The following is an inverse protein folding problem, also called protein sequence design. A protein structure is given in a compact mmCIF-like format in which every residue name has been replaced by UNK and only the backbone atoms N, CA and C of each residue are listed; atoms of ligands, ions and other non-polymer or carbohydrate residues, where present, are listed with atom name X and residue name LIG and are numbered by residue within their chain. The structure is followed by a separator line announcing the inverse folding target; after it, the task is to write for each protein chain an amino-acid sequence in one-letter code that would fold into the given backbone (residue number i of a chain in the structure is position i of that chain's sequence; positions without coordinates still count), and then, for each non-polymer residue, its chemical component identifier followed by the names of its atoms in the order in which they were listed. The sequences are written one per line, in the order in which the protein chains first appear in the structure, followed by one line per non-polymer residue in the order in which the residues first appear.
data_IF_759294513864
#
_entry.id   IF_759294513864
#
_cell.length_a   1.000
_cell.length_b   1.000
_cell.length_c   1.000
_cell.angle_alpha   90.00
_cell.angle_beta   90.00
_cell.angle_gamma   90.00
#
_symmetry.space_group_name_H-M   'P 1'
#
loop_
_entity.id
_entity.type
_entity.pdbx_description
1 polymer ?
#
# COMPACT_ATOMS: atom_id res chain seq x y z
N UNK A 1 -27.44 0.40 0.77
CA UNK A 1 -26.31 1.38 1.36
C UNK A 1 -24.93 0.39 0.89
N UNK A 2 -23.81 1.73 -0.20
CA UNK A 2 -23.08 1.11 -0.50
C UNK A 2 -22.09 0.76 1.03
N UNK A 3 -21.42 -0.44 0.90
CA UNK A 3 -20.46 -0.63 1.64
C UNK A 3 -19.40 0.22 2.22
N UNK A 4 -19.13 1.12 2.07
CA UNK A 4 -17.88 1.95 2.50
C UNK A 4 -16.96 1.40 2.19
N UNK A 5 -15.94 0.27 3.05
CA UNK A 5 -15.09 -0.31 2.85
C UNK A 5 -14.79 -1.23 1.37
N UNK A 6 -15.79 -1.60 0.64
CA UNK A 6 -15.48 -1.51 -0.59
C UNK A 6 -15.30 -0.67 -1.60
N UNK A 7 -15.35 0.59 -1.29
CA UNK A 7 -15.08 1.22 -2.59
C UNK A 7 -13.61 1.65 -2.12
N UNK A 8 -13.07 1.13 -1.24
CA UNK A 8 -11.54 1.43 -1.55
C UNK A 8 -10.76 0.02 -2.00
N UNK A 9 -10.51 -0.68 -2.63
CA UNK A 9 -9.21 -1.64 -2.77
C UNK A 9 -8.33 -1.45 -2.41
N UNK A 10 -7.60 -2.56 -1.83
CA UNK A 10 -6.07 -2.36 -1.20
C UNK A 10 -5.29 -4.02 -2.09
N UNK A 11 -3.89 -3.89 -2.17
CA UNK A 11 -3.07 -4.69 -2.41
C UNK A 11 -2.03 -4.67 -2.61
N UNK A 12 -1.07 -5.57 -2.14
CA UNK A 12 0.26 -6.10 -1.82
C UNK A 12 0.91 -6.50 -3.07
N UNK A 13 2.42 -6.18 -3.24
CA UNK A 13 2.84 -6.92 -4.20
C UNK A 13 4.23 -6.74 -4.10
N UNK A 14 5.35 -7.85 -4.38
CA UNK A 14 6.70 -7.73 -4.19
C UNK A 14 6.77 -6.81 -5.57
N UNK A 15 8.08 -6.04 -5.38
CA UNK A 15 8.70 -6.00 -6.79
C UNK A 15 10.44 -6.72 -6.78
N UNK A 16 10.54 -7.56 -6.18
CA UNK A 16 11.45 -8.42 -6.41
C UNK A 16 11.34 -9.55 -7.33
N UNK A 17 12.53 -10.44 -8.01
CA UNK A 17 12.15 -11.39 -8.47
C UNK A 17 11.73 -12.63 -7.58
N UNK A 18 10.77 -12.92 -7.13
CA UNK A 18 10.60 -13.88 -6.16
C UNK A 18 8.96 -13.44 -5.49
N UNK A 19 7.90 -14.46 -5.30
CA UNK A 19 6.62 -14.09 -4.31
C UNK A 19 6.89 -13.72 -3.16
N UNK A 20 5.67 -13.41 -2.39
CA UNK A 20 5.68 -13.55 -0.78
C UNK A 20 5.78 -14.50 -0.42
N UNK A 21 5.57 -15.76 -0.94
CA UNK A 21 5.84 -17.28 -0.82
C UNK A 21 7.81 -17.18 -0.19
N UNK A 22 8.01 -16.94 -1.49
CA UNK A 22 9.50 -16.99 -1.30
C UNK A 22 10.36 -15.99 0.32
N UNK A 23 10.02 -14.33 0.27
CA UNK A 23 9.60 -14.21 1.82
C UNK A 23 8.99 -15.44 2.80
N UNK A 24 7.85 -15.15 2.12
CA UNK A 24 7.24 -16.27 3.88
C UNK A 24 7.99 -17.39 3.85
N UNK A 25 8.67 -18.03 3.09
CA UNK A 25 9.08 -19.53 3.95
C UNK A 25 10.08 -19.77 3.79
N UNK A 26 11.14 -19.47 2.99
CA UNK A 26 12.14 -19.84 1.90
C UNK A 26 13.44 -18.93 2.48
N UNK A 27 13.23 -17.71 2.61
CA UNK A 27 13.91 -16.57 2.97
C UNK A 27 14.80 -15.99 1.84
N UNK A 28 15.23 -14.62 1.77
CA UNK A 28 15.19 -14.03 0.21
C UNK A 28 16.91 -13.12 1.17
N UNK A 29 17.77 -13.54 -0.35
CA UNK A 29 19.40 -13.10 -0.66
C UNK A 29 19.29 -11.85 -0.46
N UNK A 30 18.32 -10.57 -0.54
CA UNK A 30 18.38 -9.25 -1.57
C UNK A 30 16.87 -8.58 -0.49
N UNK A 31 17.55 -7.00 -0.95
CA UNK A 31 16.23 -6.51 0.09
C UNK A 31 15.09 -6.95 -0.99
N UNK A 32 13.91 -6.50 -0.81
CA UNK A 32 12.77 -6.90 -1.25
C UNK A 32 12.03 -5.28 -1.42
N UNK A 33 11.30 -5.23 -2.24
CA UNK A 33 10.01 -3.83 -2.34
C UNK A 33 9.04 -4.49 -2.31
N UNK A 34 8.22 -3.83 -1.11
CA UNK A 34 6.75 -4.03 -1.17
C UNK A 34 5.68 -2.86 -1.38
N UNK A 35 5.32 -2.86 -2.74
CA UNK A 35 4.32 -2.41 -3.46
C UNK A 35 3.07 -2.55 -2.59
N UNK A 36 2.45 -1.23 -1.95
CA UNK A 36 1.25 -1.17 -1.11
C UNK A 36 0.56 -0.39 -2.48
N UNK A 37 -1.15 -0.96 -2.81
CA UNK A 37 -1.45 -0.46 -4.22
C UNK A 37 -3.22 0.25 -3.25
N UNK A 38 -3.30 1.34 -3.22
CA UNK A 38 -4.38 1.60 -2.79
C UNK A 38 -5.31 2.34 -4.41
N UNK A 39 -7.30 1.47 -4.73
CA UNK A 39 -7.57 2.07 -5.62
C UNK A 39 -9.03 2.05 -5.16
N UNK A 40 -9.06 3.28 -5.85
CA UNK A 40 -10.73 3.88 -5.29
C UNK A 40 -11.62 3.04 -6.56
N UNK A 41 -12.91 2.75 -6.22
CA UNK A 41 -13.68 2.30 -7.29
C UNK A 41 -14.83 3.04 -7.96
N UNK A 42 -14.92 4.30 -7.60
CA UNK A 42 -15.54 5.79 -7.84
C UNK A 42 -15.29 6.85 -7.59
N UNK A 43 -15.50 7.64 -8.15
CA UNK A 43 -15.15 8.94 -8.25
C UNK A 43 -14.65 10.00 -6.99
N UNK A 44 -15.51 9.92 -5.92
CA UNK A 44 -15.24 10.35 -4.74
C UNK A 44 -14.03 9.59 -4.30
N UNK A 45 -13.65 8.23 -4.22
CA UNK A 45 -13.05 7.69 -3.85
C UNK A 45 -11.41 7.83 -4.23
N UNK A 46 -11.65 7.98 -5.39
CA UNK A 46 -10.32 8.16 -6.31
C UNK A 46 -9.62 9.44 -6.26
N UNK A 47 -10.51 10.49 -6.03
CA UNK A 47 -10.32 11.55 -5.90
C UNK A 47 -9.89 11.86 -4.00
N UNK A 48 -10.44 11.21 -3.14
CA UNK A 48 -9.79 11.27 -1.92
C UNK A 48 -8.18 10.58 -2.12
N UNK A 49 -8.14 9.62 -2.67
CA UNK A 49 -6.54 8.78 -2.71
C UNK A 49 -5.92 9.96 -3.37
N UNK A 50 -6.04 10.29 -4.59
CA UNK A 50 -5.07 11.35 -5.09
C UNK A 50 -4.81 12.52 -4.17
N UNK A 51 -5.92 13.50 -3.50
CA UNK A 51 -5.57 14.15 -2.35
C UNK A 51 -4.50 13.85 -1.45
N UNK A 52 -4.79 12.79 -1.03
CA UNK A 52 -3.79 11.79 0.16
C UNK A 52 -2.64 11.53 -0.09
N UNK A 53 -2.27 10.91 -1.22
CA UNK A 53 -1.12 10.94 -2.45
C UNK A 53 -0.09 12.48 -1.98
N UNK A 54 -0.96 13.00 -2.83
CA UNK A 54 -0.11 14.36 -2.75
C UNK A 54 0.69 15.05 -1.33
N UNK A 55 -0.36 14.85 -0.38
CA UNK A 55 -0.39 14.99 1.13
C UNK A 55 0.84 14.31 1.33
N UNK A 56 1.08 13.30 1.28
CA UNK A 56 2.21 12.12 1.54
C UNK A 56 3.10 12.64 1.35
N UNK A 57 3.30 12.81 -0.25
CA UNK A 57 4.38 13.29 -1.12
C UNK A 57 5.36 14.44 -0.20
N UNK A 58 4.38 15.44 -0.34
CA UNK A 58 4.98 16.64 0.48
C UNK A 58 5.82 15.98 1.90
N UNK A 59 4.80 15.37 2.56
CA UNK A 59 6.36 14.95 3.53
C UNK A 59 7.60 13.92 3.27
N UNK A 60 8.08 14.08 2.00
CA UNK A 60 9.10 13.30 1.75
C UNK A 60 9.77 11.71 2.43
N UNK A 61 8.55 11.39 2.85
CA UNK A 61 9.05 9.91 4.12
C UNK A 61 8.63 9.21 3.25
N UNK A 62 8.21 8.88 2.31
CA UNK A 62 7.70 7.86 1.52
C UNK A 62 7.77 7.86 0.60
N UNK A 63 8.20 6.67 -0.85
CA UNK A 63 8.22 6.59 -1.82
C UNK A 63 6.56 6.48 -2.63
N UNK A 64 6.10 7.22 -3.26
CA UNK A 64 4.89 7.18 -3.27
C UNK A 64 4.38 7.90 -4.76
N UNK A 65 3.75 6.75 -5.44
CA UNK A 65 3.08 6.91 -6.91
C UNK A 65 2.13 7.30 -7.16
N UNK A 66 1.70 8.42 -7.52
CA UNK A 66 0.01 8.44 -7.46
C UNK A 66 -0.44 8.11 -9.19
N UNK A 67 -1.33 7.42 -8.78
CA UNK A 67 -2.18 6.55 -10.52
C UNK A 67 -2.78 6.88 -10.47
N UNK A 68 -3.47 6.92 -12.22
CA UNK A 68 -5.02 7.27 -12.54
C UNK A 68 -6.45 6.76 -11.53
N UNK A 69 -6.42 5.71 -10.82
CA UNK A 69 -7.20 5.22 -9.95
C UNK A 69 -6.33 5.58 -8.55
N UNK A 70 -5.51 6.06 -7.99
CA UNK A 70 -5.33 6.02 -6.55
C UNK A 70 -3.97 5.99 -6.55
N UNK A 71 -3.46 5.17 -5.36
CA UNK A 71 -1.95 5.98 -5.30
C UNK A 71 -0.90 4.37 -4.72
N UNK A 72 0.53 4.13 -5.21
CA UNK A 72 1.22 3.64 -4.67
C UNK A 72 2.01 3.83 -3.46
N UNK A 73 1.86 3.11 -2.38
CA UNK A 73 3.51 3.34 -1.64
C UNK A 73 4.54 1.80 -1.79
N UNK A 74 5.62 2.45 -1.67
CA UNK A 74 6.87 1.27 -2.24
C UNK A 74 7.52 1.46 -0.35
N UNK A 75 7.58 0.56 -0.30
CA UNK A 75 8.39 0.41 1.44
C UNK A 75 10.19 -0.37 0.48
N UNK A 76 10.84 -0.51 0.73
CA UNK A 76 12.58 -1.36 1.01
C UNK A 76 11.94 -1.80 2.58
N UNK A 77 12.15 -3.19 2.58
CA UNK A 77 11.89 -3.60 3.62
C UNK A 77 13.44 -4.60 3.48
N UNK A 78 14.30 -4.53 4.67
CA UNK A 78 15.35 -5.63 4.64
C UNK A 78 15.76 -7.24 4.19
N UNK A 79 16.37 -7.52 4.02
CA UNK A 79 16.39 -9.48 3.98
C UNK A 79 16.10 -9.98 4.94
N UNK A 80 15.44 -11.07 5.18
CA UNK A 80 14.45 -11.73 6.40
C UNK A 80 13.63 -10.69 7.49
N UNK A 81 13.48 -9.58 7.03
CA UNK A 81 12.59 -9.32 8.05
C UNK A 81 10.68 -8.68 7.96
N UNK A 82 10.51 -10.00 8.58
CA UNK A 82 9.02 -10.25 8.27
C UNK A 82 8.41 -9.59 9.16
N UNK A 83 8.93 -9.42 10.24
CA UNK A 83 8.02 -8.31 11.26
C UNK A 83 7.87 -6.95 11.18
N UNK A 84 9.05 -6.30 9.86
CA UNK A 84 8.25 -5.34 9.21
C UNK A 84 7.41 -5.51 7.91
N UNK A 85 7.60 -6.29 7.54
CA UNK A 85 6.31 -6.60 6.30
C UNK A 85 4.81 -6.54 6.64
N UNK A 86 4.82 -7.63 8.13
CA UNK A 86 3.30 -7.71 8.68
C UNK A 86 2.97 -6.68 9.65
N UNK A 87 3.96 -5.32 9.93
CA UNK A 87 3.68 -4.25 10.51
C UNK A 87 3.10 -3.41 9.39
N UNK A 88 3.72 -3.49 8.42
CA UNK A 88 3.13 -2.46 7.07
C UNK A 88 2.34 -2.86 6.57
N UNK A 89 1.89 -4.27 6.38
CA UNK A 89 0.41 -4.80 6.25
C UNK A 89 -0.99 -4.22 6.68
N UNK A 90 -0.30 -4.32 8.56
CA UNK A 90 -1.41 -3.88 9.08
C UNK A 90 -1.53 -2.38 9.07
N UNK A 91 -0.09 -1.44 9.48
CA UNK A 91 -0.47 -0.10 9.04
C UNK A 91 -1.34 0.25 7.89
N UNK A 92 -1.22 -0.47 6.62
CA UNK A 92 -1.14 -0.12 5.32
C UNK A 92 -3.05 -0.59 5.82
N UNK A 93 -3.68 -1.20 6.30
CA UNK A 93 -4.92 -1.76 6.15
C UNK A 93 -5.39 -0.74 7.09
N UNK A 94 -5.17 -0.35 8.16
CA UNK A 94 -5.76 0.83 9.29
C UNK A 94 -5.49 1.80 8.32
N UNK A 95 -4.55 2.63 7.54
CA UNK A 95 -4.86 3.42 6.76
C UNK A 95 -6.14 3.74 5.93
N UNK A 96 -5.94 2.22 5.12
CA UNK A 96 -7.39 2.07 4.22
C UNK A 96 -8.42 2.23 5.42
N UNK A 97 -8.76 1.61 6.42
CA UNK A 97 -10.07 2.09 7.14
C UNK A 97 -10.35 3.55 7.42
N UNK A 98 -8.78 4.30 7.96
CA UNK A 98 -9.05 5.99 7.98
C UNK A 98 -9.66 6.74 7.25
N UNK A 99 -8.85 6.12 5.93
CA UNK A 99 -9.71 6.77 4.23
C UNK A 99 -10.64 7.08 4.05
N UNK A 100 -11.34 5.72 4.71
CA UNK A 100 -12.55 4.87 4.12
C UNK A 100 -13.79 5.42 5.17
N UNK A 101 -13.27 6.24 6.29
CA UNK A 101 -14.06 6.95 7.05
C UNK A 101 -14.42 8.47 6.82
N UNK A 102 -13.59 9.20 5.82
CA UNK A 102 -13.74 10.44 5.22
C UNK A 102 -14.55 10.69 3.94
N UNK A 103 -14.44 9.44 3.47
CA UNK A 103 -15.55 9.26 2.21
C UNK A 103 -16.79 8.30 2.75
#
# INVERSE_FOLDING_TARGET
MINKHKRIELRFGLTAPGSMWNLLYEGMEQNINLRTTFKGKDEESIEALIKFGEILKKKRNYDINIINNGIEINKELPINDFKSGEKWTELMTKLKDEITKII
#
